data_IF_512228398023
#
_entry.id   IF_512228398023
#
_cell.length_a   1.000
_cell.length_b   1.000
_cell.length_c   1.000
_cell.angle_alpha   90.00
_cell.angle_beta   90.00
_cell.angle_gamma   90.00
#
_symmetry.space_group_name_H-M   'P 1'
#
loop_
_entity.id
_entity.type
_entity.pdbx_description
1 polymer ?
#
# COMPACT_ATOMS: atom_id res chain seq x y z
N UNK A 1 -13.82 -3.86 -4.30
CA UNK A 1 -13.62 -5.00 -3.42
C UNK A 1 -12.42 -4.34 -2.13
N UNK A 2 -12.58 -5.07 -1.28
CA UNK A 2 -11.18 -4.61 -0.16
C UNK A 2 -11.22 -6.02 0.46
N UNK A 3 -9.95 -5.99 0.88
CA UNK A 3 -9.15 -7.47 0.83
C UNK A 3 -7.96 -6.63 1.88
N UNK A 4 -8.38 -7.48 3.69
CA UNK A 4 -7.48 -7.44 4.51
C UNK A 4 -7.33 -8.67 4.93
N UNK A 5 -5.96 -9.62 4.65
CA UNK A 5 -5.60 -10.63 4.72
C UNK A 5 -4.62 -11.03 4.17
N UNK A 6 -4.22 -12.82 4.47
CA UNK A 6 -2.82 -13.20 4.32
C UNK A 6 -2.44 -12.92 2.63
N UNK A 7 -1.17 -12.48 3.00
CA UNK A 7 -0.51 -12.19 1.41
C UNK A 7 0.29 -13.65 0.74
N UNK A 8 1.42 -12.71 -0.21
CA UNK A 8 1.96 -13.98 -0.68
C UNK A 8 1.29 -15.47 -1.44
N UNK A 9 1.64 -16.17 -1.37
CA UNK A 9 1.20 -17.67 -1.43
C UNK A 9 -0.28 -17.95 -1.49
N UNK A 10 -0.61 -17.56 0.13
CA UNK A 10 -1.68 -17.22 0.24
C UNK A 10 -3.24 -16.28 0.17
N UNK A 11 -2.47 -15.86 -0.47
CA UNK A 11 -3.72 -14.36 -0.92
C UNK A 11 -4.96 -14.40 -1.56
N UNK A 12 -6.27 -14.40 -1.17
CA UNK A 12 -7.14 -15.13 -1.32
C UNK A 12 -7.44 -14.50 -2.87
N UNK A 13 -7.21 -13.54 -3.42
CA UNK A 13 -7.41 -13.18 -5.06
C UNK A 13 -6.35 -14.03 -6.11
N UNK A 14 -5.39 -14.93 -5.60
CA UNK A 14 -4.37 -15.62 -6.43
C UNK A 14 -5.30 -17.14 -6.33
N UNK A 15 -6.11 -17.72 -5.71
CA UNK A 15 -6.85 -18.64 -5.53
C UNK A 15 -7.63 -19.17 -6.80
N UNK A 16 -7.74 -20.55 -6.98
CA UNK A 16 -8.44 -20.34 -8.30
C UNK A 16 -8.98 -19.76 -9.35
N UNK A 17 -9.47 -19.24 -9.69
CA UNK A 17 -10.33 -18.46 -10.77
C UNK A 17 -9.89 -17.03 -10.18
N UNK A 18 -9.48 -16.70 -9.30
CA UNK A 18 -10.33 -15.32 -8.58
C UNK A 18 -9.34 -14.24 -9.07
N UNK A 19 -8.48 -14.52 -9.84
CA UNK A 19 -7.44 -13.00 -10.48
C UNK A 19 -7.93 -13.53 -11.38
N UNK A 20 -8.69 -13.92 -12.59
CA UNK A 20 -9.53 -13.48 -13.97
C UNK A 20 -11.16 -13.11 -13.18
N UNK A 21 -11.37 -13.62 -12.24
CA UNK A 21 -12.62 -12.76 -11.77
C UNK A 21 -12.28 -11.15 -11.28
N UNK A 22 -11.43 -11.01 -10.64
CA UNK A 22 -11.34 -9.49 -10.20
C UNK A 22 -10.76 -8.82 -11.46
N UNK A 23 -9.88 -9.34 -12.50
CA UNK A 23 -9.59 -8.26 -13.37
C UNK A 23 -10.89 -8.16 -14.49
N UNK A 24 -12.03 -8.60 -14.36
CA UNK A 24 -13.05 -8.70 -14.89
C UNK A 24 -14.20 -7.59 -14.24
N UNK A 25 -13.86 -7.22 -12.87
CA UNK A 25 -14.34 -6.09 -12.08
C UNK A 25 -13.74 -4.77 -12.30
N UNK A 26 -11.86 -5.38 -12.46
CA UNK A 26 -11.41 -3.93 -12.56
C UNK A 26 -11.46 -3.80 -14.15
N UNK A 27 -11.70 -4.21 -15.21
CA UNK A 27 -12.03 -3.60 -16.84
C UNK A 27 -13.16 -3.24 -16.54
N UNK A 28 -14.18 -3.31 -15.32
CA UNK A 28 -15.30 -2.54 -15.25
C UNK A 28 -15.29 -1.21 -14.64
N UNK A 29 -14.30 -0.99 -14.30
CA UNK A 29 -14.17 0.34 -13.43
C UNK A 29 -14.55 -0.30 -11.82
N UNK A 30 -14.53 -1.32 -11.01
CA UNK A 30 -14.82 -1.45 -9.71
C UNK A 30 -13.54 -1.23 -9.47
N UNK A 31 -13.46 -0.24 -7.96
CA UNK A 31 -12.49 0.07 -6.70
C UNK A 31 -12.15 -1.15 -6.49
N UNK A 32 -10.61 -1.46 -6.10
CA UNK A 32 -9.64 -1.89 -5.48
C UNK A 32 -8.77 -1.68 -4.35
N UNK A 33 -9.01 -2.19 -3.31
CA UNK A 33 -8.28 -1.74 -1.83
C UNK A 33 -7.35 -3.25 -1.30
N UNK A 34 -6.47 -2.90 -1.23
CA UNK A 34 -5.59 -3.58 0.00
C UNK A 34 -4.96 -3.16 1.32
N UNK A 35 -5.21 -4.14 2.13
CA UNK A 35 -4.87 -3.83 3.41
C UNK A 35 -3.52 -4.43 3.90
N UNK A 36 -2.82 -3.85 4.36
CA UNK A 36 -1.20 -4.57 5.54
C UNK A 36 -1.00 -5.70 4.29
N UNK A 37 -0.67 -7.05 5.22
CA UNK A 37 -0.39 -8.01 4.26
C UNK A 37 -0.81 -8.59 2.73
N UNK A 38 -2.59 -8.19 2.42
CA UNK A 38 -2.86 -7.93 1.07
C UNK A 38 -2.38 -7.01 0.21
N UNK A 39 -1.06 -5.98 0.41
CA UNK A 39 -0.81 -5.66 -0.58
C UNK A 39 0.26 -6.60 -1.19
N UNK A 40 0.79 -7.87 -1.20
CA UNK A 40 1.67 -8.57 -1.33
C UNK A 40 1.23 -9.42 -2.47
N UNK A 41 1.29 -9.91 -3.58
CA UNK A 41 0.80 -11.00 -4.17
C UNK A 41 2.04 -11.54 -4.54
N UNK A 42 2.12 -12.66 -5.40
CA UNK A 42 3.52 -13.33 -5.41
C UNK A 42 3.97 -12.63 -6.78
N UNK A 43 5.32 -12.56 -6.57
CA UNK A 43 6.13 -12.05 -7.69
C UNK A 43 5.63 -12.64 -8.97
N UNK A 44 5.35 -13.85 -9.51
CA UNK A 44 5.18 -14.31 -10.82
C UNK A 44 3.46 -14.24 -10.43
N UNK A 45 3.18 -14.19 -10.10
CA UNK A 45 1.02 -14.20 -10.22
C UNK A 45 0.62 -13.10 -8.91
N UNK A 46 -0.24 -12.18 -9.66
CA UNK A 46 -0.82 -11.10 -9.12
C UNK A 46 0.24 -10.04 -9.13
N UNK A 47 1.36 -9.82 -9.19
CA UNK A 47 2.21 -8.40 -9.33
C UNK A 47 2.02 -7.34 -10.62
N UNK A 48 1.42 -7.80 -11.76
CA UNK A 48 1.11 -7.10 -12.82
C UNK A 48 -0.32 -6.54 -12.72
N UNK A 49 -1.43 -7.81 -12.12
CA UNK A 49 -2.36 -7.19 -11.82
C UNK A 49 -2.56 -6.30 -11.12
N UNK A 50 -2.03 -6.07 -9.88
CA UNK A 50 -2.31 -5.37 -8.75
C UNK A 50 -1.75 -3.85 -8.82
N UNK A 51 -0.30 -3.71 -9.69
CA UNK A 51 0.17 -3.29 -10.49
C UNK A 51 -0.96 -2.07 -11.13
N UNK A 52 -1.65 -2.78 -12.18
CA UNK A 52 -2.61 -2.42 -12.62
C UNK A 52 -3.81 -1.90 -12.15
N UNK A 53 -4.01 -2.51 -10.74
CA UNK A 53 -5.72 -2.28 -10.68
C UNK A 53 -5.31 -0.96 -9.21
N UNK A 54 -3.98 -1.23 -8.28
CA UNK A 54 -3.95 0.06 -7.27
C UNK A 54 -2.90 0.74 -7.52
N UNK A 55 -1.96 0.40 -8.41
CA UNK A 55 -0.45 1.32 -8.80
C UNK A 55 0.32 0.75 -8.47
N UNK A 56 0.59 -0.26 -7.70
CA UNK A 56 1.63 -0.18 -6.60
C UNK A 56 0.89 -1.54 -5.61
N UNK A 57 2.49 -2.72 -5.19
CA UNK A 57 2.22 -3.66 -4.48
C UNK A 57 3.78 -3.73 -3.99
N UNK A 58 3.26 -5.03 -3.10
CA UNK A 58 5.14 -5.94 -2.39
C UNK A 58 5.58 -5.98 -3.01
N UNK A 59 7.03 -6.24 -3.41
CA UNK A 59 7.75 -7.03 -4.68
C UNK A 59 8.76 -7.99 -3.52
N UNK A 60 8.84 -8.97 -3.47
CA UNK A 60 10.20 -9.63 -2.67
C UNK A 60 10.91 -9.77 -3.23
N UNK A 61 12.18 -9.47 -2.32
CA UNK A 61 13.44 -9.15 -2.58
C UNK A 61 13.33 -7.57 -3.26
N UNK A 62 12.74 -6.68 -3.45
CA UNK A 62 12.63 -5.63 -3.72
C UNK A 62 12.33 -4.25 -2.37
N UNK A 63 10.53 -4.87 -2.08
CA UNK A 63 10.28 -4.22 -0.98
C UNK A 63 10.13 -5.06 0.19
N UNK A 64 10.37 -4.23 1.80
CA UNK A 64 10.91 -4.75 3.12
C UNK A 64 9.34 -4.07 3.96
N UNK A 65 9.42 -5.30 5.07
CA UNK A 65 8.60 -4.96 6.05
C UNK A 65 9.23 -4.78 7.48
N UNK A 66 9.56 -3.75 8.01
CA UNK A 66 10.34 -3.46 9.27
C UNK A 66 8.99 -2.89 10.16
N UNK A 67 9.16 -3.64 11.15
CA UNK A 67 8.91 -2.14 12.61
C UNK A 67 9.39 -0.61 12.65
N UNK A 68 8.67 0.19 12.85
CA UNK A 68 9.12 1.32 12.77
C UNK A 68 8.17 2.20 13.28
N UNK A 69 8.40 3.28 13.75
CA UNK A 69 7.21 4.51 13.99
C UNK A 69 7.40 5.54 12.76
N UNK A 70 6.43 5.90 12.02
CA UNK A 70 5.77 6.55 11.39
C UNK A 70 5.49 7.79 12.08
N UNK A 71 5.64 8.92 11.17
CA UNK A 71 5.59 10.39 11.72
C UNK A 71 4.36 10.89 10.66
N UNK A 72 3.22 10.58 10.26
CA UNK A 72 2.71 11.75 9.17
C UNK A 72 2.57 12.73 9.59
N UNK A 73 3.04 13.98 9.53
CA UNK A 73 2.67 15.29 9.22
C UNK A 73 2.18 15.95 8.08
N UNK A 74 2.30 15.85 6.83
CA UNK A 74 2.02 15.97 5.70
C UNK A 74 1.09 15.48 4.78
N UNK A 75 0.06 15.28 4.09
CA UNK A 75 -1.03 15.33 3.13
C UNK A 75 -0.60 16.11 1.49
N UNK A 76 -1.39 15.24 0.85
CA UNK A 76 -1.97 15.63 -0.28
C UNK A 76 -3.25 16.08 -0.13
N UNK A 77 -3.43 17.18 -0.83
CA UNK A 77 -4.96 17.76 -1.42
C UNK A 77 -5.71 16.30 -2.00
N UNK A 78 -6.32 15.51 -1.10
CA UNK A 78 -7.08 14.41 -1.84
C UNK A 78 -8.44 13.99 -1.01
N UNK A 79 -9.25 13.55 -2.03
CA UNK A 79 -10.61 13.04 -1.04
C UNK A 79 -9.77 11.79 0.47
N UNK A 80 -9.43 11.03 0.08
CA UNK A 80 -8.70 10.26 1.06
C UNK A 80 -8.06 11.09 2.35
N UNK A 81 -7.68 12.56 2.29
CA UNK A 81 -7.21 12.83 3.85
C UNK A 81 -8.04 14.29 4.07
N UNK A 82 -9.30 13.74 3.81
CA UNK A 82 -10.04 15.02 4.45
C UNK A 82 -10.13 14.73 5.84
N UNK A 83 -10.24 15.72 6.23
CA UNK A 83 -9.98 16.06 7.76
C UNK A 83 -9.21 14.93 8.39
N UNK A 84 -8.14 14.26 7.77
CA UNK A 84 -7.30 13.31 8.54
C UNK A 84 -6.23 14.75 9.25
N UNK A 85 -5.69 13.95 10.51
CA UNK A 85 -4.88 15.19 11.33
C UNK A 85 -3.41 14.49 11.73
N UNK A 86 -2.56 15.14 11.65
CA UNK A 86 -1.07 14.75 12.17
C UNK A 86 -1.18 13.38 12.96
N UNK A 87 -0.34 12.41 12.82
CA UNK A 87 -0.63 11.46 13.90
C UNK A 87 0.56 10.21 13.48
N UNK A 88 0.99 9.84 14.44
CA UNK A 88 2.39 9.14 14.99
C UNK A 88 1.28 7.25 15.18
N UNK A 89 2.14 6.32 14.18
CA UNK A 89 1.80 5.26 14.54
C UNK A 89 2.97 4.29 14.49
N UNK A 90 3.42 2.85 15.68
CA UNK A 90 4.09 2.18 15.14
C UNK A 90 3.41 0.66 14.55
N UNK A 91 4.26 0.49 13.44
CA UNK A 91 3.67 -0.44 13.00
C UNK A 91 4.35 -1.41 11.71
N UNK A 92 4.39 -2.48 11.37
CA UNK A 92 4.87 -3.02 10.33
C UNK A 92 4.78 -2.70 8.81
N UNK A 93 5.44 -1.19 9.00
CA UNK A 93 4.91 -0.34 7.90
C UNK A 93 6.05 -0.85 6.58
N UNK A 94 5.20 -1.23 5.53
CA UNK A 94 5.91 -1.98 4.97
C UNK A 94 6.36 -0.83 3.88
N UNK A 95 7.60 -0.99 3.00
CA UNK A 95 8.25 0.56 2.04
C UNK A 95 8.59 -0.27 1.01
N UNK A 96 9.38 0.85 0.51
CA UNK A 96 10.20 0.64 -1.31
C UNK A 96 9.14 -0.40 -1.83
N UNK A 97 7.76 -0.20 -2.14
CA UNK A 97 7.12 -0.75 -2.66
C UNK A 97 7.13 -0.75 -4.35
N UNK A 98 6.62 -1.64 -5.07
CA UNK A 98 7.05 -1.49 -6.61
C UNK A 98 5.51 -1.34 -6.46
N UNK A 99 5.88 0.38 -7.42
CA UNK A 99 4.64 0.96 -7.77
C UNK A 99 5.32 0.83 -9.78
N UNK A 100 3.61 1.29 -10.26
CA UNK A 100 3.59 1.23 -11.90
C UNK A 100 4.76 1.95 -12.12
N UNK A 101 5.11 2.69 -13.68
CA UNK A 101 6.27 3.18 -14.26
C UNK A 101 6.40 4.29 -14.10
N UNK A 102 7.02 5.40 -13.67
CA UNK A 102 7.37 6.81 -13.22
C UNK A 102 5.90 7.02 -12.39
N UNK A 103 5.41 6.02 -11.98
CA UNK A 103 4.23 6.50 -10.85
C UNK A 103 3.20 7.15 -11.22
N UNK A 104 2.86 7.35 -12.67
CA UNK A 104 1.89 7.31 -13.19
C UNK A 104 0.06 6.99 -12.84
N UNK A 105 -0.39 7.71 -12.58
CA UNK A 105 -1.67 7.83 -11.90
C UNK A 105 -2.04 7.64 -10.36
N UNK A 106 -0.34 7.39 -9.96
CA UNK A 106 -0.14 7.09 -8.41
C UNK A 106 -0.42 8.37 -7.34
N UNK A 107 -1.12 8.79 -6.27
CA UNK A 107 -0.76 9.95 -5.25
C UNK A 107 -0.58 9.41 -4.10
N UNK A 108 0.78 9.72 -3.44
CA UNK A 108 1.12 9.20 -2.17
C UNK A 108 0.27 9.86 -1.34
N UNK A 109 -0.62 8.86 -0.12
CA UNK A 109 -1.48 9.14 0.35
C UNK A 109 -0.42 9.32 1.90
N UNK A 110 0.36 8.10 2.62
CA UNK A 110 1.00 8.68 3.41
C UNK A 110 2.12 8.42 3.69
N UNK A 111 3.17 9.47 3.50
CA UNK A 111 4.94 8.72 3.44
C UNK A 111 5.36 9.63 4.49
N UNK A 112 6.13 8.56 4.88
CA UNK A 112 7.61 9.35 5.93
C UNK A 112 9.02 8.97 5.19
N UNK A 113 10.14 9.16 6.33
CA UNK A 113 11.81 8.82 6.26
C UNK A 113 11.50 7.80 6.68
N UNK A 114 11.85 6.75 6.65
CA UNK A 114 11.88 5.33 7.21
C UNK A 114 13.44 5.68 8.14
N UNK A 115 13.46 5.22 9.63
CA UNK A 115 14.98 5.48 9.83
C UNK A 115 15.86 4.65 9.46
N UNK A 116 17.21 4.57 9.90
CA UNK A 116 18.49 3.82 9.05
C UNK A 116 18.26 2.03 9.76
N UNK A 117 17.89 2.24 11.47
CA UNK A 117 17.42 1.50 11.96
C UNK A 117 16.52 0.18 11.01
N UNK A 118 15.70 0.48 10.40
CA UNK A 118 15.21 -0.78 9.43
C UNK A 118 15.57 -1.26 8.15
N UNK A 119 16.96 -0.87 8.09
CA UNK A 119 17.82 -1.74 7.64
C UNK A 119 18.59 -2.03 7.86
N UNK A 120 18.48 -2.73 9.32
CA UNK A 120 19.55 -4.16 10.22
C UNK A 120 19.84 -5.14 10.22
N UNK A 121 18.24 -5.66 9.13
CA UNK A 121 18.40 -7.39 8.81
C UNK A 121 19.53 -6.66 7.41
N UNK A 122 19.74 -8.20 7.37
CA UNK A 122 20.54 -8.44 5.85
C UNK A 122 19.37 -8.77 4.93
N UNK A 123 19.89 -8.85 3.98
CA UNK A 123 19.40 -8.85 2.57
C UNK A 123 18.17 -10.09 2.50
N UNK A 124 17.25 -9.91 1.85
CA UNK A 124 16.44 -11.09 1.82
C UNK A 124 15.18 -11.15 0.98
N UNK A 125 14.05 -11.63 0.93
CA UNK A 125 12.40 -11.15 0.57
C UNK A 125 12.18 -10.50 1.02
N UNK A 126 12.00 -10.10 2.06
CA UNK A 126 11.39 -8.95 3.38
C UNK A 126 12.30 -7.97 3.93
N UNK A 127 13.49 -8.24 3.55
CA UNK A 127 14.16 -7.70 5.07
C UNK A 127 15.42 -6.45 4.37
N UNK A 128 15.69 -6.61 3.37
CA UNK A 128 16.42 -5.56 2.15
C UNK A 128 17.29 -5.68 1.03
N UNK A 129 17.58 -4.94 0.32
CA UNK A 129 18.79 -5.25 -0.70
C UNK A 129 19.29 -3.73 -0.98
N UNK A 130 19.97 -3.70 -1.75
CA UNK A 130 20.94 -2.56 -2.25
C UNK A 130 20.04 -1.29 -2.53
N UNK A 131 19.34 -1.42 -3.12
CA UNK A 131 18.43 -0.42 -3.61
C UNK A 131 17.26 0.18 -2.35
N UNK A 132 16.81 -0.37 -1.91
CA UNK A 132 15.73 -0.15 -0.68
C UNK A 132 17.35 0.71 0.41
N UNK A 133 18.57 0.03 0.75
CA UNK A 133 18.98 0.80 1.32
C UNK A 133 19.73 2.18 0.98
N UNK A 134 19.54 2.30 -0.29
CA UNK A 134 20.07 3.32 -1.31
C UNK A 134 19.23 4.70 -0.68
N UNK A 135 17.86 4.03 -0.66
CA UNK A 135 16.42 4.92 -0.50
C UNK A 135 16.92 5.63 0.58
N UNK A 136 16.88 4.74 1.30
CA UNK A 136 16.92 5.10 3.18
C UNK A 136 17.88 5.62 3.41
N UNK A 137 19.63 5.57 3.20
CA UNK A 137 20.56 6.23 3.53
C UNK A 137 20.30 7.28 2.93
N UNK A 138 19.66 7.72 1.62
CA UNK A 138 19.30 9.41 1.05
C UNK A 138 18.23 10.05 1.64
N UNK A 139 17.70 9.36 2.73
CA UNK A 139 16.50 9.70 3.40
C UNK A 139 15.06 9.92 2.62
N UNK A 140 15.32 9.34 1.31
CA UNK A 140 14.30 9.54 0.53
C UNK A 140 12.85 9.09 1.59
N UNK A 141 11.51 9.36 1.29
CA UNK A 141 10.36 9.30 1.37
C UNK A 141 10.16 8.41 1.24
N UNK A 142 9.30 7.38 1.93
CA UNK A 142 8.56 6.06 1.91
C UNK A 142 7.15 6.16 1.69
N UNK A 143 6.53 5.60 0.45
CA UNK A 143 5.13 5.46 0.48
C UNK A 143 4.52 4.57 0.89
N UNK A 144 3.89 4.75 2.08
CA UNK A 144 3.15 3.26 2.97
C UNK A 144 1.76 3.50 2.86
N UNK A 145 1.25 4.59 2.10
CA UNK A 145 -0.48 4.35 1.45
C UNK A 145 -0.46 5.36 -0.04
N UNK A 146 -0.91 4.80 -0.59
CA UNK A 146 -1.25 5.43 -1.90
C UNK A 146 -2.73 5.43 -2.49
N UNK A 147 -2.82 6.53 -3.63
CA UNK A 147 -4.53 6.52 -3.92
C UNK A 147 -3.86 5.95 -5.78
N UNK A 148 -4.49 5.06 -6.32
CA UNK A 148 -4.05 5.26 -7.96
C UNK A 148 -6.03 5.45 -8.73
N UNK A 149 -5.65 6.20 -9.64
CA UNK A 149 -6.46 6.40 -10.80
C UNK A 149 -6.29 5.62 -12.28
N UNK A 150 -7.02 4.87 -12.20
CA UNK A 150 -6.77 3.66 -13.29
C UNK A 150 -7.73 4.27 -14.68
N UNK A 151 -6.80 4.45 -16.02
CA UNK A 151 -7.26 5.17 -16.94
C UNK A 151 -9.03 4.60 -17.41
N UNK A 152 -9.62 3.81 -16.81
CA UNK A 152 -10.70 3.69 -17.05
C UNK A 152 -11.90 4.07 -15.94
N UNK A 153 -11.30 5.06 -15.35
CA UNK A 153 -11.87 5.86 -14.32
C UNK A 153 -11.94 4.94 -12.88
N UNK A 154 -11.97 3.41 -12.80
CA UNK A 154 -11.43 2.54 -11.97
C UNK A 154 -10.65 3.42 -10.85
N UNK A 155 -10.72 3.08 -9.18
CA UNK A 155 -9.95 3.55 -8.63
C UNK A 155 -9.35 2.39 -7.86
N UNK A 156 -7.64 2.66 -7.35
CA UNK A 156 -7.52 1.11 -6.42
C UNK A 156 -6.69 2.26 -5.22
N UNK A 157 -6.32 1.59 -3.56
CA UNK A 157 -5.86 1.81 -2.89
C UNK A 157 -4.77 1.12 -2.22
N UNK A 158 -3.60 1.37 -2.07
CA UNK A 158 -3.15 -0.18 -0.68
C UNK A 158 -2.24 0.93 0.02
N UNK A 159 -2.50 0.15 1.29
CA UNK A 159 -2.46 0.98 2.69
C UNK A 159 -1.35 -0.44 3.66
N UNK A 160 -0.21 0.08 3.86
CA UNK A 160 0.82 -1.09 4.22
C UNK A 160 0.76 -1.49 5.92
N UNK A 161 -0.08 -0.54 6.32
CA UNK A 161 -0.30 -0.63 8.43
C UNK A 161 -0.88 -1.72 7.97
N UNK A 162 -1.40 -1.86 9.72
CA UNK A 162 -2.75 -2.85 9.94
C UNK A 162 -1.73 -4.26 10.76
N UNK A 163 -0.74 -4.22 10.71
CA UNK A 163 -0.16 -5.57 11.59
C UNK A 163 -0.43 -4.74 13.51
N UNK A 164 -0.17 -4.10 13.53
CA UNK A 164 -0.42 -3.74 14.87
C UNK A 164 -2.10 -3.29 14.98
N UNK A 165 -3.19 -4.20 15.43
CA UNK A 165 -4.68 -4.01 15.46
C UNK A 165 -5.13 -2.71 16.30
N UNK A 166 -3.93 -2.89 17.62
CA UNK A 166 -4.48 -1.07 18.30
C UNK A 166 -4.22 -0.16 17.74
N UNK A 167 -3.63 0.73 16.40
CA UNK A 167 -3.63 1.36 15.57
C UNK A 167 -4.87 1.58 15.01
N UNK A 168 -5.98 0.94 14.84
CA UNK A 168 -7.25 1.08 14.66
C UNK A 168 -8.09 1.71 15.75
N UNK A 169 -8.00 2.09 16.92
CA UNK A 169 -7.94 2.69 17.88
C UNK A 169 -7.57 4.46 17.56
N UNK A 170 -6.39 4.71 16.80
CA UNK A 170 -6.18 6.12 16.43
C UNK A 170 -7.58 6.48 15.02
N UNK A 171 -7.85 7.65 15.81
CA UNK A 171 -9.20 8.32 14.76
C UNK A 171 -8.37 8.10 13.09
N UNK A 172 -6.94 9.47 13.04
CA UNK A 172 -6.34 9.57 11.82
C UNK A 172 -6.10 7.86 11.11
N UNK A 173 -5.69 7.21 12.09
CA UNK A 173 -5.06 5.97 11.44
C UNK A 173 -6.57 5.69 10.52
N UNK A 174 -7.77 5.04 11.23
CA UNK A 174 -9.05 4.42 10.70
C UNK A 174 -9.24 5.62 9.64
N UNK A 175 -9.69 6.97 9.96
CA UNK A 175 -10.54 7.84 9.05
C UNK A 175 -10.09 7.36 7.50
N UNK A 176 -8.08 7.98 7.47
CA UNK A 176 -7.62 7.02 6.22
C UNK A 176 -7.88 6.22 5.81
N UNK A 177 -7.92 4.93 6.36
CA UNK A 177 -8.66 3.81 5.44
C UNK A 177 -10.02 4.02 5.08
N UNK A 178 -10.80 4.83 6.19
CA UNK A 178 -12.29 4.88 5.55
C UNK A 178 -12.50 5.50 4.78
N UNK A 179 -12.00 6.73 4.77
CA UNK A 179 -12.02 7.60 3.17
C UNK A 179 -11.65 7.05 2.55
N UNK A 180 -10.65 6.31 2.23
CA UNK A 180 -10.49 5.45 0.93
C UNK A 180 -11.37 4.38 0.44
N UNK A 181 -11.76 3.50 1.49
CA UNK A 181 -12.84 2.74 0.96
C UNK A 181 -14.19 3.11 0.21
N UNK A 182 -14.29 4.35 0.94
CA UNK A 182 -15.71 5.36 0.52
C UNK A 182 -15.20 6.29 -0.79
N UNK A 183 -13.95 6.65 -0.94
CA UNK A 183 -13.32 7.07 -2.10
C UNK A 183 -13.02 5.72 -3.43
N UNK A 184 -12.32 4.74 -3.38
CA UNK A 184 -12.41 3.63 -3.98
C UNK A 184 -13.70 3.01 -4.57
N UNK A 185 -14.51 3.47 -3.55
CA UNK A 185 -16.54 3.18 -4.16
C UNK A 185 -17.03 4.21 -4.99
N UNK A 186 -16.41 5.19 -5.13
CA UNK A 186 -16.74 6.58 -6.12
C UNK A 186 -17.77 7.10 -4.95
N UNK A 187 -17.81 7.05 -3.69
CA UNK A 187 -18.91 7.90 -3.05
C UNK A 187 -17.99 9.00 -2.89
N UNK A 188 -19.06 10.04 -2.32
CA UNK A 188 -18.47 11.00 -1.29
C UNK A 188 -18.06 11.05 -0.04
N UNK A 189 -16.51 11.55 0.24
CA UNK A 189 -15.61 11.28 1.34
C UNK A 189 -16.12 12.30 1.86
#
# INVERSE_FOLDING_TARGET
>A
VVIYSDGGGRHPALGGKNLETLGKLMDNGVGFLTIHYAVEPTTNKGNKEFIAWQGGCFETHWSVNPHWTANFTKFPKHPITQGVKPFKANDEWYFHMRFAPGMKGVTPILSDVAPKETMKRGDGAHSGNPAVRKSVAAGNPQHVAWAFERPNGGRGFGFTGGHNHLNWANDDFRKTVLNAIVWVAKAEV
#
